data_IF_917125738746
#
_entry.id   IF_917125738746
#
_cell.length_a   1.000
_cell.length_b   1.000
_cell.length_c   1.000
_cell.angle_alpha   90.00
_cell.angle_beta   90.00
_cell.angle_gamma   90.00
#
_symmetry.space_group_name_H-M   'P 1'
#
loop_
_entity.id
_entity.type
_entity.pdbx_description
1 polymer ?
#
# COMPACT_ATOMS: atom_id res chain seq x y z
N UNK A 1 -28.68 -3.22 -36.36
CA UNK A 1 -27.36 -2.92 -35.87
C UNK A 1 -26.99 -1.57 -34.91
N UNK A 2 -27.77 -1.01 -34.48
CA UNK A 2 -27.67 0.42 -33.22
C UNK A 2 -27.50 -0.44 -31.88
N UNK A 3 -28.19 -1.74 -31.73
CA UNK A 3 -28.57 -2.26 -30.20
C UNK A 3 -27.10 -2.84 -29.75
N UNK A 4 -26.61 -3.50 -30.68
CA UNK A 4 -25.19 -4.10 -30.47
C UNK A 4 -24.26 -2.77 -29.98
N UNK A 5 -23.90 -1.49 -30.64
CA UNK A 5 -23.03 -0.61 -30.07
C UNK A 5 -23.78 -0.08 -28.69
N UNK A 6 -24.65 0.02 -28.11
CA UNK A 6 -24.87 0.33 -27.24
C UNK A 6 -24.21 -0.29 -26.09
N UNK A 7 -24.23 -1.70 -26.53
CA UNK A 7 -24.26 -2.63 -25.32
C UNK A 7 -22.75 -2.48 -25.12
N UNK A 8 -21.52 -2.16 -26.33
CA UNK A 8 -20.22 -2.28 -26.42
C UNK A 8 -19.66 -0.75 -25.53
N UNK A 9 -20.88 0.45 -25.84
CA UNK A 9 -20.40 1.61 -24.87
C UNK A 9 -20.70 1.46 -23.53
N UNK A 10 -21.48 0.71 -22.54
CA UNK A 10 -22.23 0.51 -21.57
C UNK A 10 -20.91 -0.32 -20.77
N UNK A 11 -20.44 -1.51 -21.62
CA UNK A 11 -18.89 -2.54 -21.44
C UNK A 11 -18.13 -1.43 -21.42
N UNK A 12 -17.89 -0.75 -22.45
CA UNK A 12 -16.60 0.37 -21.89
C UNK A 12 -16.67 1.21 -20.82
N UNK A 13 -17.83 1.77 -20.19
CA UNK A 13 -17.89 2.41 -19.38
C UNK A 13 -17.73 1.89 -18.40
N UNK A 14 -18.05 0.72 -17.92
CA UNK A 14 -18.51 -0.38 -16.82
C UNK A 14 -16.64 -0.38 -16.39
N UNK A 15 -15.72 -0.64 -17.44
CA UNK A 15 -14.62 -0.98 -17.20
C UNK A 15 -13.60 0.17 -16.68
N UNK A 16 -14.37 1.48 -16.88
CA UNK A 16 -13.26 2.82 -16.83
C UNK A 16 -13.84 3.18 -15.81
N UNK A 17 -14.95 2.38 -14.60
CA UNK A 17 -15.11 2.53 -13.28
C UNK A 17 -14.34 1.74 -12.85
N UNK A 18 -13.66 0.68 -12.78
CA UNK A 18 -12.84 -0.27 -12.01
C UNK A 18 -11.42 0.03 -11.88
N UNK A 19 -11.41 0.81 -12.64
CA UNK A 19 -9.47 1.54 -12.31
C UNK A 19 -9.30 2.31 -11.53
N UNK A 20 -10.95 3.23 -10.40
CA UNK A 20 -10.68 3.77 -9.59
C UNK A 20 -11.40 3.23 -8.04
N UNK A 21 -9.99 2.03 -7.82
CA UNK A 21 -9.69 2.15 -6.48
C UNK A 21 -8.40 2.38 -6.11
N UNK A 22 -8.62 3.37 -4.93
CA UNK A 22 -7.46 4.10 -3.98
C UNK A 22 -6.58 2.57 -3.81
N UNK A 23 -4.96 2.81 -3.64
CA UNK A 23 -4.25 2.05 -3.28
C UNK A 23 -3.80 1.98 -1.91
N UNK A 24 -3.62 1.16 -0.91
CA UNK A 24 -2.83 1.28 0.34
C UNK A 24 -1.93 0.37 0.22
N UNK A 25 -0.89 0.27 0.71
CA UNK A 25 0.37 -0.27 0.17
C UNK A 25 0.70 -0.26 1.95
N UNK A 26 1.08 -1.44 2.57
CA UNK A 26 1.94 -1.76 4.06
C UNK A 26 3.00 -2.36 3.81
N UNK A 27 4.08 -1.74 4.21
CA UNK A 27 5.53 -2.27 3.94
C UNK A 27 5.96 -2.85 5.95
N UNK A 28 6.05 -3.73 6.01
CA UNK A 28 6.64 -4.43 7.67
C UNK A 28 7.84 -4.37 7.21
N UNK A 29 8.83 -3.89 8.47
CA UNK A 29 9.92 -3.97 9.02
C UNK A 29 9.97 -4.91 10.47
N UNK A 30 11.09 -5.34 10.48
CA UNK A 30 11.25 -6.19 11.33
C UNK A 30 13.35 -6.12 11.55
N UNK A 31 13.80 -5.16 12.16
CA UNK A 31 14.98 -5.39 12.63
C UNK A 31 15.62 -5.82 14.10
N UNK A 32 16.66 -6.44 13.65
CA UNK A 32 17.50 -6.92 15.09
C UNK A 32 18.48 -6.65 15.10
N UNK A 33 18.45 -5.46 16.02
CA UNK A 33 20.03 -5.02 16.49
C UNK A 33 20.60 -5.34 17.85
N UNK A 34 21.90 -6.03 16.94
CA UNK A 34 23.18 -6.38 17.52
C UNK A 34 24.16 -5.77 18.43
N UNK A 35 24.37 -5.81 19.76
CA UNK A 35 25.99 -5.31 19.73
C UNK A 35 26.47 -6.35 20.84
N UNK A 36 27.39 -6.49 20.55
CA UNK A 36 28.45 -6.96 21.22
C UNK A 36 30.34 -6.66 21.71
N UNK A 37 30.51 -6.68 22.94
CA UNK A 37 31.87 -6.27 23.40
C UNK A 37 32.19 -7.47 24.29
N UNK A 38 33.61 -7.43 24.50
CA UNK A 38 33.70 -9.00 25.26
C UNK A 38 33.33 -9.08 26.76
N UNK A 39 32.40 -7.76 27.26
CA UNK A 39 31.93 -7.95 28.33
C UNK A 39 30.51 -7.92 28.32
N UNK A 40 29.88 -7.99 27.52
CA UNK A 40 28.49 -7.86 27.23
C UNK A 40 27.75 -8.03 26.02
N UNK A 41 26.87 -8.90 25.69
CA UNK A 41 25.82 -8.63 24.61
C UNK A 41 24.45 -8.63 24.86
N UNK A 42 24.28 -7.86 23.71
CA UNK A 42 22.82 -6.98 23.59
C UNK A 42 21.98 -7.45 22.45
N UNK A 43 20.40 -7.87 22.38
CA UNK A 43 19.72 -7.57 20.85
C UNK A 43 18.71 -6.65 20.98
N UNK A 44 17.98 -5.96 20.29
CA UNK A 44 17.04 -5.26 20.45
C UNK A 44 16.19 -6.17 19.19
N UNK A 45 15.19 -6.09 19.23
CA UNK A 45 14.04 -6.51 18.51
C UNK A 45 13.31 -5.26 18.32
N UNK A 46 13.12 -4.55 16.73
CA UNK A 46 12.68 -3.13 16.36
C UNK A 46 11.41 -3.44 15.62
N UNK A 47 10.25 -4.44 15.69
CA UNK A 47 9.03 -4.16 14.50
C UNK A 47 8.11 -2.86 14.76
N UNK A 48 7.76 -2.61 13.13
CA UNK A 48 6.78 -1.72 12.55
C UNK A 48 6.73 -1.68 11.12
N UNK A 49 5.69 -1.10 11.05
CA UNK A 49 5.32 -1.14 9.55
C UNK A 49 4.74 0.70 9.43
N UNK A 50 5.44 0.74 8.18
CA UNK A 50 5.00 1.84 7.34
C UNK A 50 3.50 1.62 6.53
N UNK A 51 2.41 2.39 6.78
CA UNK A 51 1.27 2.57 6.10
C UNK A 51 0.91 3.93 4.68
N UNK A 52 1.29 3.32 3.63
CA UNK A 52 1.06 4.37 2.99
C UNK A 52 -0.61 4.15 2.11
N UNK A 53 -1.38 5.40 1.70
CA UNK A 53 -2.55 5.59 1.29
C UNK A 53 -2.35 6.67 0.23
N UNK A 54 -2.83 6.10 -0.94
CA UNK A 54 -2.94 7.01 -2.30
C UNK A 54 -4.44 7.40 -2.36
N UNK A 55 -5.04 8.56 -2.20
CA UNK A 55 -6.45 8.74 -2.11
C UNK A 55 -6.40 9.60 -3.67
N UNK A 56 -7.19 9.55 -4.69
CA UNK A 56 -7.15 10.29 -5.82
C UNK A 56 -7.81 11.69 -5.15
N UNK A 57 -6.74 12.19 -5.95
CA UNK A 57 -6.33 14.07 -5.99
C UNK A 57 -6.32 14.66 -4.32
N UNK A 58 -5.67 13.39 -4.07
CA UNK A 58 -4.55 13.83 -2.85
C UNK A 58 -3.32 13.17 -2.86
N UNK A 59 -1.97 14.01 -2.42
CA UNK A 59 -0.24 13.47 -2.13
C UNK A 59 -0.31 11.71 -1.70
N UNK A 60 -0.05 11.42 -1.51
CA UNK A 60 0.31 9.87 -0.72
C UNK A 60 0.54 10.28 0.96
N UNK A 61 -0.42 9.79 1.47
CA UNK A 61 -0.48 9.69 3.09
C UNK A 61 0.80 8.54 2.88
N UNK A 62 1.25 8.96 4.57
CA UNK A 62 1.96 7.97 5.25
C UNK A 62 1.84 8.25 6.93
N UNK A 63 1.55 6.64 7.58
CA UNK A 63 1.56 6.81 8.84
C UNK A 63 2.44 5.50 9.13
N UNK A 64 3.46 5.67 10.39
CA UNK A 64 4.28 4.74 11.25
C UNK A 64 3.65 4.52 12.10
N UNK A 65 3.70 2.87 12.51
CA UNK A 65 3.04 2.52 13.31
C UNK A 65 4.50 1.06 14.09
N UNK A 66 4.55 1.81 15.10
CA UNK A 66 5.34 0.36 16.12
C UNK A 66 4.59 -0.46 17.06
#
# INVERSE_FOLDING_TARGET
>A
MRRNRLGCFALFMLLLFSIGCGSREVVKHNYVYKGETPNWTAEYHVSGQGVFTKKTGRPMDYESRS
#
